data_IF_719149202206
#
_entry.id   IF_719149202206
#
_cell.length_a   1.000
_cell.length_b   1.000
_cell.length_c   1.000
_cell.angle_alpha   90.00
_cell.angle_beta   90.00
_cell.angle_gamma   90.00
#
_symmetry.space_group_name_H-M   'P 1'
#
loop_
_entity.id
_entity.type
_entity.pdbx_description
1 polymer ?
#
# COMPACT_ATOMS: atom_id res chain seq x y z
N UNK A 1 20.37 13.13 7.78
CA UNK A 1 20.21 13.74 9.49
C UNK A 1 20.75 12.51 10.35
N UNK A 2 21.60 13.29 11.34
CA UNK A 2 21.27 12.48 12.75
C UNK A 2 19.87 11.91 13.24
N UNK A 3 19.33 10.70 13.79
CA UNK A 3 18.40 11.67 13.69
C UNK A 3 18.01 10.32 15.46
N UNK A 4 19.04 10.52 15.75
CA UNK A 4 19.73 9.72 17.27
C UNK A 4 18.58 10.50 18.85
N UNK A 5 17.91 9.97 19.10
CA UNK A 5 16.80 10.11 19.95
C UNK A 5 15.82 10.69 19.52
N UNK A 6 15.48 10.66 18.21
CA UNK A 6 14.08 10.80 17.60
C UNK A 6 13.71 9.37 17.13
N UNK A 7 12.04 9.75 15.97
CA UNK A 7 12.27 8.60 15.21
C UNK A 7 13.58 7.54 14.38
N UNK A 8 13.15 6.16 14.13
CA UNK A 8 14.01 5.87 13.96
C UNK A 8 13.79 6.15 11.76
N UNK A 9 13.58 7.08 11.29
CA UNK A 9 13.07 7.13 10.06
C UNK A 9 13.99 8.17 9.38
N UNK A 10 15.05 7.91 8.31
CA UNK A 10 15.71 8.09 7.41
C UNK A 10 14.69 9.11 5.78
N UNK A 11 14.65 10.13 5.65
CA UNK A 11 14.13 10.05 4.21
C UNK A 11 15.14 11.15 2.92
N UNK A 12 15.41 10.63 1.84
CA UNK A 12 15.90 11.30 1.11
C UNK A 12 15.05 11.51 -0.07
N UNK A 13 15.16 12.32 -0.78
CA UNK A 13 14.74 12.31 -2.00
C UNK A 13 15.42 12.29 -3.44
N UNK A 14 15.53 11.88 -4.69
CA UNK A 14 16.03 11.82 -6.31
C UNK A 14 15.90 12.02 -6.69
N UNK A 15 15.95 12.77 -8.02
CA UNK A 15 15.24 13.10 -9.32
C UNK A 15 15.88 12.80 -10.69
N UNK A 16 15.91 11.78 -10.99
CA UNK A 16 15.95 11.76 -12.26
C UNK A 16 15.84 13.19 -13.42
N UNK A 17 17.10 13.94 -13.88
CA UNK A 17 16.95 14.87 -14.74
C UNK A 17 17.19 14.51 -16.36
N UNK A 18 18.29 12.86 -16.31
CA UNK A 18 18.56 12.59 -17.90
C UNK A 18 17.61 12.46 -19.04
N UNK A 19 15.96 12.16 -18.73
CA UNK A 19 15.40 11.86 -19.61
C UNK A 19 14.98 10.71 -19.97
N UNK A 20 15.84 9.55 -19.58
CA UNK A 20 15.71 7.78 -19.72
C UNK A 20 15.61 7.46 -18.31
N UNK A 21 15.91 6.21 -18.15
CA UNK A 21 15.80 4.87 -17.32
C UNK A 21 17.20 5.17 -16.65
N UNK A 22 17.33 5.31 -15.34
CA UNK A 22 18.78 5.34 -15.02
C UNK A 22 18.58 4.07 -13.82
N UNK A 23 19.62 3.87 -13.64
CA UNK A 23 19.67 2.38 -12.50
C UNK A 23 20.76 2.89 -11.64
N UNK A 24 19.83 3.05 -10.40
CA UNK A 24 21.48 3.38 -9.15
C UNK A 24 21.22 2.62 -7.70
N UNK A 25 22.46 2.77 -7.40
CA UNK A 25 22.70 1.97 -6.23
C UNK A 25 22.16 2.77 -5.32
N UNK A 26 21.26 2.08 -3.94
CA UNK A 26 20.80 3.05 -2.66
C UNK A 26 21.61 2.48 -1.86
N UNK A 27 23.09 2.65 -0.70
CA UNK A 27 23.87 2.15 -0.01
C UNK A 27 22.90 2.56 1.06
N UNK A 28 22.79 1.71 2.56
CA UNK A 28 21.91 1.70 3.73
C UNK A 28 22.94 1.18 4.86
N UNK A 29 23.77 2.25 5.33
CA UNK A 29 24.84 1.79 5.87
C UNK A 29 24.89 2.48 7.58
N UNK A 30 25.34 1.82 8.45
CA UNK A 30 25.23 1.85 9.94
C UNK A 30 26.82 3.51 9.88
N UNK A 31 26.45 4.57 10.43
CA UNK A 31 27.35 5.63 10.59
C UNK A 31 27.90 5.15 11.97
N UNK A 32 27.02 5.20 12.68
CA UNK A 32 27.90 4.93 14.17
C UNK A 32 26.33 4.07 15.16
N UNK A 33 26.82 3.30 16.11
CA UNK A 33 25.78 2.74 17.51
C UNK A 33 26.03 1.07 16.81
N UNK A 34 25.07 0.45 17.34
CA UNK A 34 24.47 -0.88 17.29
C UNK A 34 24.07 -1.16 16.37
N UNK A 35 23.93 -2.35 15.57
CA UNK A 35 23.51 -2.52 14.39
C UNK A 35 21.70 -2.97 14.45
N UNK A 36 21.16 -2.18 13.42
CA UNK A 36 19.70 -2.08 13.74
C UNK A 36 18.74 -3.18 14.12
N UNK A 37 19.73 -4.03 13.34
CA UNK A 37 18.80 -5.41 13.27
C UNK A 37 17.42 -5.52 12.10
N UNK A 38 16.92 -4.87 12.37
CA UNK A 38 16.00 -4.93 11.03
C UNK A 38 15.65 -3.24 10.46
N UNK A 39 15.73 -3.27 9.00
CA UNK A 39 15.03 -2.38 8.21
C UNK A 39 14.29 -2.43 7.14
N UNK A 40 13.31 -1.22 7.59
CA UNK A 40 12.39 -1.32 6.13
C UNK A 40 12.40 -0.11 5.26
N UNK A 41 12.27 0.09 3.96
CA UNK A 41 12.57 1.24 3.02
C UNK A 41 10.90 0.84 2.41
N UNK A 42 10.79 1.89 1.94
CA UNK A 42 9.69 2.07 1.47
C UNK A 42 9.63 3.15 0.64
N UNK A 43 9.67 2.95 -0.91
CA UNK A 43 10.07 3.76 -2.35
C UNK A 43 8.59 4.78 -3.02
N UNK A 44 8.34 5.69 -2.94
CA UNK A 44 7.57 6.71 -3.39
C UNK A 44 8.27 7.21 -4.56
N UNK A 45 7.03 6.50 -5.94
CA UNK A 45 7.31 6.92 -7.43
C UNK A 45 7.39 6.02 -8.00
N UNK A 46 7.83 6.11 -9.04
CA UNK A 46 7.94 4.88 -10.71
C UNK A 46 9.61 4.56 -9.89
N UNK A 47 9.41 3.06 -9.67
CA UNK A 47 11.03 2.32 -9.72
C UNK A 47 10.92 0.87 -9.61
N UNK A 48 11.65 0.32 -9.96
CA UNK A 48 11.42 -1.35 -10.21
C UNK A 48 13.07 -1.52 -9.41
N UNK A 49 12.71 -2.34 -8.41
CA UNK A 49 13.69 -2.96 -7.49
C UNK A 49 14.45 -4.19 -8.16
N UNK A 50 15.72 -4.32 -8.43
CA UNK A 50 16.62 -4.83 -9.46
C UNK A 50 16.65 -6.20 -8.35
N UNK A 51 17.76 -5.60 -7.72
CA UNK A 51 18.82 -6.83 -6.42
C UNK A 51 17.78 -6.24 -5.27
N UNK A 52 17.73 -7.40 -4.33
CA UNK A 52 16.97 -7.73 -2.89
C UNK A 52 15.95 -7.30 -2.61
N UNK A 53 14.93 -7.37 -3.96
CA UNK A 53 13.61 -7.43 -3.62
C UNK A 53 13.20 -8.44 -2.69
N UNK A 54 12.94 -8.16 -1.38
CA UNK A 54 11.83 -8.97 -0.25
C UNK A 54 10.18 -9.17 -0.42
N UNK A 55 9.35 -8.52 -1.51
CA UNK A 55 8.50 -8.71 -1.35
C UNK A 55 7.94 -8.53 0.14
N UNK A 56 8.15 -8.21 1.36
CA UNK A 56 7.82 -8.07 2.56
C UNK A 56 6.54 -6.85 2.47
N UNK A 57 6.00 -7.30 3.45
CA UNK A 57 4.99 -6.81 4.25
C UNK A 57 5.07 -5.25 4.39
N UNK A 58 4.05 -3.82 3.33
CA UNK A 58 4.45 -2.86 3.40
C UNK A 58 3.05 -2.09 3.96
N UNK A 59 2.28 -2.67 4.84
CA UNK A 59 1.08 -2.09 5.76
C UNK A 59 1.81 -1.50 7.09
N UNK A 60 2.00 -0.34 7.02
CA UNK A 60 2.55 0.19 8.05
C UNK A 60 1.44 1.65 8.64
N UNK A 61 1.56 2.07 9.60
CA UNK A 61 1.13 3.76 10.07
C UNK A 61 -0.36 3.29 10.52
N UNK A 62 -1.21 4.28 10.14
CA UNK A 62 -2.57 4.28 10.60
C UNK A 62 -3.30 2.71 9.75
N UNK A 63 -3.04 1.88 9.11
CA UNK A 63 -3.41 1.10 8.55
C UNK A 63 -3.36 -0.74 9.08
N UNK A 64 -2.21 -0.07 9.77
CA UNK A 64 -1.50 -1.43 10.93
C UNK A 64 -2.39 -0.62 12.21
N UNK A 65 -2.94 0.05 12.61
CA UNK A 65 -3.41 -0.09 13.65
C UNK A 65 -4.56 -1.35 14.27
N UNK A 66 -4.64 -1.60 15.32
CA UNK A 66 -5.29 -2.53 15.87
C UNK A 66 -6.90 -2.91 15.45
N UNK A 67 -7.44 -1.33 15.48
CA UNK A 67 -8.84 -0.76 15.36
C UNK A 67 -8.73 -0.53 13.58
N UNK A 68 -8.19 -0.60 13.18
CA UNK A 68 -7.71 -0.08 11.49
C UNK A 68 -8.09 -1.09 10.68
N UNK A 69 -9.23 -1.47 9.66
CA UNK A 69 -9.32 -2.48 8.68
C UNK A 69 -8.58 -2.01 7.40
N UNK A 70 -7.58 -2.81 7.42
CA UNK A 70 -6.59 -2.26 6.27
C UNK A 70 -7.40 -3.05 5.21
N UNK A 71 -7.38 -2.33 3.51
CA UNK A 71 -7.87 -2.89 2.78
C UNK A 71 -7.05 -2.79 1.50
N UNK A 72 -6.69 -4.01 0.62
CA UNK A 72 -6.24 -4.56 -0.27
C UNK A 72 -6.78 -3.91 -1.29
N UNK A 73 -6.10 -3.87 -2.76
CA UNK A 73 -7.07 -4.15 -3.88
C UNK A 73 -7.03 -4.86 -4.68
N UNK A 74 -7.99 -5.41 -5.74
CA UNK A 74 -8.31 -6.13 -6.59
C UNK A 74 -8.97 -5.61 -8.21
N UNK A 75 -8.22 -5.77 -9.32
CA UNK A 75 -9.02 -4.56 -10.44
C UNK A 75 -10.66 -6.11 -10.10
N UNK A 76 -11.57 -4.52 -10.31
CA UNK A 76 -12.94 -4.74 -10.77
C UNK A 76 -13.33 -6.21 -11.76
N UNK A 77 -12.37 -6.33 -12.75
CA UNK A 77 -12.86 -7.00 -13.73
C UNK A 77 -11.88 -8.24 -13.59
N UNK A 78 -11.29 -8.58 -11.72
CA UNK A 78 -11.03 -9.71 -11.83
C UNK A 78 -10.87 -9.83 -10.47
N UNK A 79 -12.77 -9.53 -10.04
CA UNK A 79 -13.11 -10.59 -9.17
C UNK A 79 -13.94 -11.43 -9.44
N UNK A 80 -14.98 -12.01 -8.47
CA UNK A 80 -16.12 -13.01 -8.83
C UNK A 80 -17.35 -12.48 -9.86
N UNK A 81 -17.51 -11.04 -9.42
CA UNK A 81 -18.76 -11.34 -10.44
C UNK A 81 -18.41 -10.60 -12.09
N UNK A 82 -16.89 -11.29 -12.07
CA UNK A 82 -16.26 -10.96 -13.25
C UNK A 82 -15.71 -12.99 -14.22
N UNK A 83 -15.73 -13.43 -12.71
CA UNK A 83 -16.00 -14.97 -13.10
C UNK A 83 -14.34 -15.60 -12.55
N UNK A 84 -13.75 -14.14 -11.82
CA UNK A 84 -12.56 -14.41 -11.36
C UNK A 84 -12.70 -14.77 -9.16
N UNK A 85 -12.04 -16.01 -9.10
CA UNK A 85 -12.75 -16.46 -7.68
C UNK A 85 -11.31 -17.68 -7.35
N UNK A 86 -10.66 -17.33 -6.13
CA UNK A 86 -10.42 -16.10 -5.75
C UNK A 86 -9.98 -14.59 -6.67
N UNK A 87 -10.79 -13.83 -6.11
CA UNK A 87 -10.34 -12.53 -6.92
C UNK A 87 -8.43 -11.91 -7.14
N UNK A 88 -7.97 -11.54 -8.10
CA UNK A 88 -6.85 -11.72 -8.53
C UNK A 88 -6.25 -9.99 -8.21
N UNK A 89 -5.35 -9.97 -7.01
CA UNK A 89 -5.30 -8.84 -6.27
C UNK A 89 -3.87 -8.13 -7.01
N UNK A 90 -4.25 -6.67 -7.02
CA UNK A 90 -3.10 -5.99 -8.01
C UNK A 90 -2.19 -6.07 -7.92
N UNK A 91 -0.67 -5.82 -8.39
CA UNK A 91 0.46 -5.83 -7.95
C UNK A 91 1.38 -5.25 -7.18
N UNK A 92 0.49 -3.78 -6.73
CA UNK A 92 0.80 -2.49 -5.83
C UNK A 92 -0.13 -2.70 -4.10
N UNK A 93 -0.57 -4.13 -4.06
CA UNK A 93 -1.76 -4.68 -3.49
C UNK A 93 -0.70 -5.10 -1.72
N UNK A 94 -0.11 -4.52 -0.90
CA UNK A 94 0.31 -5.15 -0.27
C UNK A 94 0.22 -6.33 0.41
N UNK A 95 1.25 -6.98 0.30
CA UNK A 95 1.30 -8.64 1.01
C UNK A 95 1.31 -8.82 2.59
N UNK A 96 1.34 -7.90 3.18
CA UNK A 96 0.60 -8.01 4.58
C UNK A 96 1.29 -6.62 5.65
N UNK A 97 1.46 -7.13 7.23
CA UNK A 97 1.52 -5.94 8.19
C UNK A 97 3.59 -5.75 7.77
N UNK A 98 3.77 -4.61 8.19
CA UNK A 98 5.04 -4.45 9.09
C UNK A 98 5.23 -4.39 10.44
N UNK A 99 6.14 -5.48 10.95
CA UNK A 99 5.78 -5.85 12.49
C UNK A 99 6.07 -4.38 13.28
N UNK A 100 5.29 -4.47 14.04
CA UNK A 100 5.50 -3.47 14.90
C UNK A 100 6.61 -3.43 16.27
N UNK A 101 7.61 -2.98 16.87
CA UNK A 101 9.04 -3.47 17.22
C UNK A 101 9.19 -2.12 18.50
N UNK A 102 8.32 -1.48 18.54
CA UNK A 102 8.00 0.02 19.75
C UNK A 102 6.35 0.18 20.40
N UNK A 103 6.76 -0.35 21.63
CA UNK A 103 4.98 0.64 21.78
C UNK A 103 4.84 2.18 21.99
N UNK A 104 3.66 2.61 22.12
CA UNK A 104 3.22 3.81 22.00
C UNK A 104 4.21 5.31 22.95
N UNK A 105 5.03 4.38 23.85
CA UNK A 105 5.90 5.29 24.57
C UNK A 105 7.00 5.36 23.85
N UNK A 106 7.52 4.70 22.69
CA UNK A 106 8.86 4.05 22.00
C UNK A 106 9.85 3.41 22.81
N UNK A 107 9.33 2.55 23.46
CA UNK A 107 9.73 1.13 24.43
C UNK A 107 9.59 0.04 23.57
N UNK A 108 11.13 -0.41 23.16
CA UNK A 108 10.74 -1.89 22.37
C UNK A 108 10.06 -2.78 23.15
N UNK A 109 9.17 -3.27 21.99
CA UNK A 109 9.09 -4.33 22.60
C UNK A 109 9.65 -5.88 22.42
N UNK A 110 9.57 -6.85 24.11
CA UNK A 110 10.58 -7.85 23.90
C UNK A 110 10.14 -8.60 22.97
N UNK A 111 9.46 -8.76 22.06
CA UNK A 111 8.48 -9.77 20.99
C UNK A 111 7.96 -8.61 19.96
N UNK A 112 8.08 -8.83 18.65
CA UNK A 112 7.48 -8.04 17.46
C UNK A 112 6.07 -8.24 17.54
N UNK A 113 5.10 -7.18 17.70
CA UNK A 113 3.54 -7.29 17.27
C UNK A 113 3.29 -7.81 15.82
N UNK A 114 3.26 -8.69 15.58
CA UNK A 114 2.24 -8.86 13.65
C UNK A 114 1.35 -8.93 14.12
N UNK A 115 0.35 -8.34 13.00
CA UNK A 115 -1.30 -8.07 13.29
C UNK A 115 -1.50 -8.89 12.03
N UNK A 116 -2.77 -9.18 11.90
CA UNK A 116 -3.14 -10.03 10.55
C UNK A 116 -3.58 -8.97 9.48
N UNK A 117 -2.83 -8.04 8.44
CA UNK A 117 -3.25 -7.29 7.87
C UNK A 117 -3.32 -7.86 6.30
N UNK A 118 -3.46 -7.34 5.35
CA UNK A 118 -5.07 -6.51 5.31
C UNK A 118 -6.13 -7.44 5.86
N UNK A 119 -7.02 -6.92 6.66
CA UNK A 119 -8.28 -7.54 6.80
C UNK A 119 -9.35 -8.33 5.40
N UNK A 120 -9.23 -7.29 4.34
CA UNK A 120 -10.16 -7.06 3.38
C UNK A 120 -9.45 -6.75 2.05
N UNK A 121 -9.99 -7.27 1.21
CA UNK A 121 -10.17 -7.18 -0.35
C UNK A 121 -11.25 -6.08 -1.11
N UNK A 122 -10.70 -5.14 -1.46
CA UNK A 122 -12.26 -4.37 -2.34
C UNK A 122 -11.58 -4.49 -3.73
N UNK A 123 -12.74 -4.16 -4.95
CA UNK A 123 -12.07 -3.62 -5.79
C UNK A 123 -11.78 -2.06 -5.82
N UNK A 124 -11.10 -2.49 -7.17
CA UNK A 124 -10.26 -0.68 -7.53
C UNK A 124 -10.16 -0.89 -9.38
N UNK A 125 -9.95 0.38 -9.54
CA UNK A 125 -9.95 0.36 -11.38
C UNK A 125 -11.64 0.82 -11.63
N UNK A 126 -12.52 1.05 -10.68
CA UNK A 126 -13.62 1.51 -11.59
C UNK A 126 -14.00 2.79 -11.98
N UNK A 127 -15.06 3.44 -12.50
CA UNK A 127 -15.36 4.07 -12.93
C UNK A 127 -15.32 5.67 -11.88
N UNK A 128 -14.84 6.59 -12.55
CA UNK A 128 -15.18 7.88 -11.36
C UNK A 128 -15.63 9.18 -12.30
N UNK A 129 -15.83 10.08 -11.54
CA UNK A 129 -15.98 11.65 -12.35
C UNK A 129 -14.64 12.20 -12.31
N UNK A 130 -13.99 12.58 -11.58
CA UNK A 130 -13.04 13.22 -10.94
C UNK A 130 -11.52 12.82 -11.17
N UNK A 131 -11.29 11.68 -11.93
CA UNK A 131 -9.92 11.02 -11.80
C UNK A 131 -9.32 11.02 -13.42
N UNK A 132 -7.90 11.06 -13.20
CA UNK A 132 -7.64 10.24 -14.47
C UNK A 132 -7.84 11.49 -16.25
N UNK A 133 -7.82 10.64 -17.06
CA UNK A 133 -8.18 10.74 -18.56
C UNK A 133 -9.32 9.77 -18.83
N UNK A 134 -10.22 10.60 -19.29
CA UNK A 134 -11.54 9.60 -19.88
C UNK A 134 -10.54 8.60 -20.75
N UNK A 135 -10.92 7.11 -20.91
CA UNK A 135 -10.59 6.00 -21.42
C UNK A 135 -10.72 6.20 -22.77
N UNK A 136 -11.31 6.89 -23.88
CA UNK A 136 -11.07 7.78 -24.81
C UNK A 136 -10.07 7.27 -25.71
N UNK A 137 -8.93 7.06 -25.47
CA UNK A 137 -7.74 6.49 -26.00
C UNK A 137 -7.15 5.09 -25.90
N UNK A 138 -7.83 4.02 -25.96
CA UNK A 138 -8.18 2.75 -25.93
C UNK A 138 -6.77 2.02 -25.41
N UNK A 139 -6.52 2.25 -23.81
CA UNK A 139 -4.93 1.85 -23.80
C UNK A 139 -5.15 0.43 -23.18
N UNK A 140 -6.40 -0.21 -23.41
CA UNK A 140 -6.72 -1.91 -23.30
C UNK A 140 -6.76 -2.30 -21.91
N UNK A 141 -6.91 -1.28 -21.17
CA UNK A 141 -7.24 -1.73 -19.16
C UNK A 141 -8.86 -1.62 -18.87
N UNK A 142 -9.17 -0.90 -19.88
CA UNK A 142 -11.09 -0.86 -19.08
C UNK A 142 -11.76 -0.65 -20.06
N UNK A 143 -13.32 -0.55 -19.46
CA UNK A 143 -14.45 0.03 -20.32
C UNK A 143 -13.86 0.96 -21.41
N UNK A 144 -14.65 1.21 -22.67
CA UNK A 144 -14.31 2.80 -23.28
C UNK A 144 -15.77 2.92 -23.16
N UNK A 145 -16.19 3.90 -21.77
CA UNK A 145 -17.40 4.21 -21.61
C UNK A 145 -16.83 5.78 -21.31
N UNK A 146 -16.24 6.34 -21.46
CA UNK A 146 -15.92 8.35 -21.63
C UNK A 146 -15.98 8.38 -20.25
N UNK A 147 -15.43 7.39 -19.00
CA UNK A 147 -15.55 7.54 -17.74
C UNK A 147 -14.05 7.81 -17.26
N UNK A 148 -13.09 8.30 -16.65
CA UNK A 148 -11.71 7.60 -16.26
C UNK A 148 -12.06 6.61 -15.06
N UNK A 149 -11.10 5.62 -15.15
CA UNK A 149 -11.08 4.73 -13.74
C UNK A 149 -9.82 4.82 -12.53
N UNK A 150 -10.31 5.04 -11.56
CA UNK A 150 -9.42 4.92 -10.84
C UNK A 150 -8.78 3.39 -9.67
N UNK A 151 -7.56 3.51 -9.87
CA UNK A 151 -6.46 2.57 -9.75
C UNK A 151 -6.10 2.81 -8.01
N UNK A 152 -6.02 1.75 -7.64
CA UNK A 152 -4.95 2.12 -5.92
C UNK A 152 -5.74 1.17 -4.95
N UNK A 153 -5.23 1.14 -3.70
CA UNK A 153 -5.81 0.75 -2.93
C UNK A 153 -6.54 2.31 -2.33
N UNK A 154 -6.36 3.49 -2.82
CA UNK A 154 -7.07 4.69 -2.15
C UNK A 154 -8.72 4.19 -3.03
N UNK A 155 -8.80 3.48 -4.28
CA UNK A 155 -10.16 3.26 -4.34
C UNK A 155 -10.21 2.18 -3.74
N UNK A 156 -10.06 1.20 -3.12
CA UNK A 156 -10.81 0.08 -2.51
C UNK A 156 -10.78 0.65 -1.31
N UNK A 157 -10.67 1.03 -0.40
CA UNK A 157 -10.57 1.27 0.79
C UNK A 157 -11.77 1.94 0.82
N UNK A 158 -12.71 2.67 -0.04
CA UNK A 158 -13.77 3.43 0.29
C UNK A 158 -14.62 2.82 -0.41
N UNK A 159 -14.57 1.94 -1.30
CA UNK A 159 -15.44 1.06 -1.44
C UNK A 159 -15.42 -0.48 -0.34
N UNK A 160 -14.61 -0.83 0.38
CA UNK A 160 -15.04 -1.45 1.63
C UNK A 160 -15.76 -0.61 2.78
N UNK A 161 -15.35 0.43 3.09
CA UNK A 161 -15.94 1.60 3.88
C UNK A 161 -17.35 2.03 3.42
N UNK A 162 -17.83 1.84 2.05
CA UNK A 162 -19.40 2.13 1.54
C UNK A 162 -20.20 0.97 1.92
N UNK A 163 -19.57 -0.49 1.70
CA UNK A 163 -19.88 -1.66 2.05
C UNK A 163 -20.02 -1.70 3.50
N UNK A 164 -19.32 -1.19 4.59
CA UNK A 164 -19.46 -1.18 5.88
C UNK A 164 -20.45 -0.23 6.39
N UNK A 165 -20.90 0.83 6.07
CA UNK A 165 -21.86 1.99 5.88
C UNK A 165 -23.07 1.37 5.74
N UNK A 166 -23.36 0.36 4.53
CA UNK A 166 -24.56 0.16 4.15
C UNK A 166 -25.06 -1.48 4.72
N UNK A 167 -23.93 -2.16 5.35
CA UNK A 167 -24.23 -3.10 6.41
C UNK A 167 -24.90 -2.75 7.64
N UNK A 168 -24.02 -1.56 8.04
CA UNK A 168 -24.30 -0.88 9.57
C UNK A 168 -25.93 -0.13 9.34
N UNK A 169 -26.35 0.34 8.17
CA UNK A 169 -27.50 1.02 8.29
C UNK A 169 -28.82 -0.33 7.89
N UNK A 170 -28.05 -1.29 7.29
CA UNK A 170 -29.22 -2.84 7.03
C UNK A 170 -29.60 -2.96 8.62
N UNK A 171 -28.21 -3.22 9.08
CA UNK A 171 -28.57 -4.14 10.57
C UNK A 171 -27.95 -3.47 12.02
N UNK A 172 -28.33 -1.97 12.13
CA UNK A 172 -28.36 -0.93 13.39
C UNK A 172 -27.06 -1.56 14.66
N UNK A 173 -27.03 -3.04 14.85
CA UNK A 173 -26.77 -3.26 15.87
C UNK A 173 -25.46 -4.87 15.97
N UNK A 174 -25.20 -4.14 14.60
CA UNK A 174 -23.92 -5.10 14.42
C UNK A 174 -22.46 -4.06 14.80
#
# INVERSE_FOLDING_TARGET
MGNVGGDPVEVFAYTNTTGSNLTVNVLIGVFSGANPGFMKYVIFGSSTINEFATNSGTIYGHANAAGAEATGAADYVKTPAFGVDPPELESFSSAGPTPILFDVSGVRLGTAEVRAKPEIVAPDGTNTTFFGSSDASGGGCCEQDGFPNFFGTSAAAPHAAALAAMMIDAEPLI
#
